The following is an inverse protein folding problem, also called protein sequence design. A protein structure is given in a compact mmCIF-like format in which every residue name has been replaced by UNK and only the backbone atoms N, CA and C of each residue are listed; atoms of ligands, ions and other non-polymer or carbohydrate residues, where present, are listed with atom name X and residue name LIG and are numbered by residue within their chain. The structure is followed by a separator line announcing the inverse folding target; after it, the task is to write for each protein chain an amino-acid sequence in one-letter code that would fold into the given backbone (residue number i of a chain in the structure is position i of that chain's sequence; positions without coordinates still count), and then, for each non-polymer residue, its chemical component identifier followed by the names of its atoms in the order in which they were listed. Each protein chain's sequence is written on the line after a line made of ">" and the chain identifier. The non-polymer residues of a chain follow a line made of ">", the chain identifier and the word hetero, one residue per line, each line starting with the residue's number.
data_IF_847023541337
#
_entry.id   IF_847023541337
#
_cell.length_a   1.000
_cell.length_b   1.000
_cell.length_c   1.000
_cell.angle_alpha   90.00
_cell.angle_beta   90.00
_cell.angle_gamma   90.00
#
_symmetry.space_group_name_H-M   'P 1'
#
loop_
_entity.id
_entity.type
_entity.pdbx_description
1 polymer ?
#
# COMPACT_ATOMS: atom_id res chain seq x y z
N UNK A 1 -17.94 -10.33 6.85
CA UNK A 1 -16.31 -10.45 6.28
C UNK A 1 -16.83 -9.94 5.19
N UNK A 2 -15.65 -9.19 5.06
CA UNK A 2 -15.19 -8.53 3.46
C UNK A 2 -14.36 -9.55 2.65
N UNK A 3 -15.24 -9.69 1.62
CA UNK A 3 -14.66 -10.24 0.30
C UNK A 3 -14.52 -9.82 -0.71
N UNK A 4 -13.09 -9.54 -0.99
CA UNK A 4 -12.82 -8.98 -2.79
C UNK A 4 -12.97 -10.48 -3.74
N UNK A 5 -13.05 -10.34 -4.44
CA UNK A 5 -12.75 -11.17 -5.64
C UNK A 5 -11.39 -11.04 -6.38
N UNK A 6 -11.09 -10.03 -6.25
CA UNK A 6 -10.04 -9.84 -7.14
C UNK A 6 -9.45 -8.04 -6.83
N UNK A 7 -8.34 -8.16 -6.81
CA UNK A 7 -7.19 -7.04 -7.14
C UNK A 7 -8.00 -5.82 -8.17
N UNK A 8 -8.32 -4.75 -7.36
CA UNK A 8 -8.57 -3.45 -8.40
C UNK A 8 -7.50 -3.50 -9.15
N UNK A 9 -6.33 -3.73 -8.66
CA UNK A 9 -5.06 -2.98 -9.36
C UNK A 9 -3.96 -4.31 -9.10
N UNK A 10 -4.13 -5.42 -9.95
CA UNK A 10 -3.21 -6.10 -10.25
C UNK A 10 -1.80 -6.21 -11.18
N UNK A 11 -0.44 -6.18 -10.77
CA UNK A 11 0.18 -5.99 -11.10
C UNK A 11 1.22 -7.34 -11.52
N UNK A 12 1.48 -7.91 -12.47
CA UNK A 12 2.39 -8.62 -12.98
C UNK A 12 3.92 -8.49 -12.72
N UNK A 13 4.45 -10.01 -11.84
CA UNK A 13 5.74 -9.91 -11.92
C UNK A 13 6.85 -9.51 -13.08
N UNK A 14 6.43 -9.91 -14.57
CA UNK A 14 6.90 -9.52 -15.74
C UNK A 14 6.49 -8.31 -16.22
N UNK A 15 5.80 -7.39 -15.81
CA UNK A 15 5.76 -6.34 -15.68
C UNK A 15 6.99 -5.15 -15.08
N UNK A 16 7.68 -6.00 -14.13
CA UNK A 16 9.04 -5.50 -13.58
C UNK A 16 10.27 -6.03 -14.93
N UNK A 17 11.12 -4.94 -15.20
CA UNK A 17 12.30 -5.38 -15.79
C UNK A 17 13.10 -5.98 -15.52
N UNK A 18 13.71 -7.07 -16.34
CA UNK A 18 14.31 -8.22 -16.19
C UNK A 18 15.89 -7.23 -15.89
N UNK A 19 16.36 -6.17 -15.70
CA UNK A 19 17.15 -5.62 -15.93
C UNK A 19 18.48 -6.00 -14.59
N UNK A 20 19.73 -6.98 -14.84
CA UNK A 20 19.96 -7.43 -13.75
C UNK A 20 21.10 -6.34 -12.66
N UNK A 21 20.23 -5.58 -11.99
CA UNK A 21 20.59 -4.08 -11.63
C UNK A 21 20.17 -3.57 -10.15
N UNK A 22 18.80 -4.52 -9.52
CA UNK A 22 17.60 -3.77 -8.64
C UNK A 22 17.31 -2.42 -8.89
N UNK A 23 16.67 -2.17 -10.03
CA UNK A 23 16.27 -0.41 -10.33
C UNK A 23 14.94 -0.22 -9.31
N UNK A 24 15.67 1.04 -8.58
CA UNK A 24 14.30 1.37 -7.57
C UNK A 24 13.14 1.98 -8.23
N UNK A 25 11.76 1.27 -7.22
CA UNK A 25 10.67 1.79 -7.96
C UNK A 25 10.60 0.70 -9.25
N UNK A 26 10.32 -0.31 -9.69
CA UNK A 26 10.12 -0.84 -10.98
C UNK A 26 8.49 -1.15 -10.93
N UNK A 27 8.39 -1.98 -9.51
CA UNK A 27 6.96 -1.82 -8.87
C UNK A 27 5.52 -0.50 -9.31
N UNK A 28 6.28 0.43 -8.57
CA UNK A 28 5.49 1.61 -9.26
C UNK A 28 4.88 2.00 -10.57
N UNK A 29 6.45 1.70 -11.34
CA UNK A 29 6.22 2.25 -12.63
C UNK A 29 5.37 1.47 -13.27
N UNK A 30 5.15 -0.15 -12.91
CA UNK A 30 4.49 -1.02 -13.57
C UNK A 30 2.92 -0.57 -13.58
N UNK A 31 2.75 -0.21 -11.97
CA UNK A 31 1.58 0.36 -11.68
C UNK A 31 0.83 1.17 -12.46
N UNK A 32 2.00 2.26 -12.56
CA UNK A 32 1.45 3.53 -13.54
C UNK A 32 0.89 2.76 -15.18
N UNK A 33 1.57 1.96 -15.29
CA UNK A 33 1.43 1.26 -16.96
C UNK A 33 0.24 0.81 -16.55
N UNK A 34 -0.35 -0.05 -15.69
CA UNK A 34 -1.62 -0.93 -16.02
C UNK A 34 -2.53 0.04 -15.86
N UNK A 35 -2.22 1.04 -14.43
CA UNK A 35 -3.65 2.32 -14.36
C UNK A 35 -3.68 2.83 -15.73
N UNK A 36 -2.66 3.33 -16.47
CA UNK A 36 -3.36 4.35 -17.83
C UNK A 36 -3.46 3.04 -18.80
N UNK A 37 -3.11 1.82 -18.85
CA UNK A 37 -3.69 0.76 -20.05
C UNK A 37 -4.43 0.14 -20.21
N UNK A 38 -4.92 -0.43 -18.50
CA UNK A 38 -5.37 -1.52 -18.76
C UNK A 38 -6.66 -1.23 -17.39
N UNK A 39 -6.85 -0.51 -16.87
CA UNK A 39 -7.56 -0.26 -15.92
C UNK A 39 -8.95 0.41 -16.53
N UNK A 40 -10.24 0.23 -16.14
CA UNK A 40 -11.60 1.00 -16.90
C UNK A 40 -11.50 1.99 -15.81
N UNK A 41 -12.04 3.29 -16.61
CA UNK A 41 -12.61 4.57 -16.15
C UNK A 41 -12.95 4.69 -13.73
N UNK A 42 -13.89 3.54 -13.89
CA UNK A 42 -14.13 2.89 -13.01
C UNK A 42 -13.42 2.83 -11.90
N UNK A 43 -12.46 1.95 -12.18
CA UNK A 43 -10.94 1.54 -11.52
C UNK A 43 -10.04 2.70 -11.21
N UNK A 44 -9.75 3.18 -12.19
CA UNK A 44 -9.08 4.09 -12.10
C UNK A 44 -9.60 5.59 -11.27
N UNK A 45 -10.99 5.69 -11.09
CA UNK A 45 -11.34 6.53 -10.23
C UNK A 45 -11.28 5.95 -8.76
N UNK A 46 -11.71 4.66 -8.58
CA UNK A 46 -11.16 4.58 -7.42
C UNK A 46 -9.96 4.18 -7.12
N UNK A 47 -9.10 3.71 -7.90
CA UNK A 47 -7.63 3.80 -7.74
C UNK A 47 -6.76 4.99 -6.85
N UNK A 48 -7.52 6.40 -7.90
CA UNK A 48 -7.14 7.73 -7.44
C UNK A 48 -8.06 8.23 -6.00
N UNK A 49 -8.52 7.40 -5.74
CA UNK A 49 -9.26 7.59 -4.13
C UNK A 49 -9.07 7.07 -2.79
N UNK A 50 -8.14 5.78 -3.34
CA UNK A 50 -7.21 5.25 -2.08
C UNK A 50 -6.14 5.91 -1.42
N UNK A 51 -5.88 5.64 -0.46
CA UNK A 51 -4.48 7.12 0.03
C UNK A 51 -3.25 6.48 -0.74
N UNK A 52 -2.63 7.66 -1.07
CA UNK A 52 -1.68 8.00 -2.18
C UNK A 52 -0.80 9.00 -1.95
N UNK A 53 -0.73 9.73 -0.65
CA UNK A 53 -0.20 11.13 -0.83
C UNK A 53 0.66 11.69 -1.87
N UNK A 54 0.73 12.59 -2.69
CA UNK A 54 1.75 13.17 -3.43
C UNK A 54 2.68 14.63 -2.89
N UNK A 55 2.77 14.04 -1.48
CA UNK A 55 3.15 14.80 -0.89
C UNK A 55 3.95 14.32 0.05
N UNK A 56 5.36 14.72 0.84
CA UNK A 56 6.21 13.64 1.65
C UNK A 56 7.18 13.02 0.98
N UNK A 57 8.08 12.71 2.49
CA UNK A 57 9.31 12.23 1.68
C UNK A 57 9.10 11.04 0.78
N UNK A 58 8.46 9.99 0.64
CA UNK A 58 8.46 9.18 -0.32
C UNK A 58 7.93 9.44 -1.85
N UNK A 59 6.85 10.69 -2.31
CA UNK A 59 6.29 11.13 -2.92
C UNK A 59 7.50 12.62 -3.68
N UNK A 60 8.33 12.59 -2.15
CA UNK A 60 9.27 13.33 -2.75
C UNK A 60 11.02 12.99 -3.62
N UNK A 61 10.97 11.51 -2.99
CA UNK A 61 11.96 10.78 -3.55
C UNK A 61 11.48 10.21 -5.25
N UNK A 62 10.40 10.18 -5.30
CA UNK A 62 9.87 9.73 -6.58
C UNK A 62 10.07 10.90 -7.58
N UNK A 63 9.73 12.10 -7.07
CA UNK A 63 10.36 12.97 -7.80
C UNK A 63 11.83 13.11 -7.80
N UNK A 64 12.29 13.45 -7.37
CA UNK A 64 14.26 12.83 -7.19
C UNK A 64 14.56 12.22 -8.64
N UNK A 65 13.82 10.80 -8.22
CA UNK A 65 14.06 10.27 -9.17
C UNK A 65 13.95 10.90 -10.46
N UNK A 66 12.82 10.65 -10.87
CA UNK A 66 11.97 11.07 -12.29
C UNK A 66 13.23 12.78 -12.81
N UNK A 67 13.48 13.21 -11.87
CA UNK A 67 13.91 14.70 -12.29
C UNK A 67 15.68 13.81 -12.67
N UNK A 68 16.11 12.85 -12.10
CA UNK A 68 17.42 12.81 -12.15
C UNK A 68 17.47 11.11 -13.17
N UNK A 69 16.86 10.95 -13.93
CA UNK A 69 16.78 9.81 -14.92
C UNK A 69 15.94 10.11 -16.02
N UNK A 70 15.62 11.47 -16.06
CA UNK A 70 14.21 11.40 -16.78
C UNK A 70 13.20 11.06 -17.41
N UNK A 71 12.69 9.42 -16.49
CA UNK A 71 12.03 8.69 -16.60
C UNK A 71 10.76 9.22 -17.14
N UNK A 72 9.74 9.14 -17.79
CA UNK A 72 8.94 9.44 -17.91
C UNK A 72 8.87 11.64 -18.48
N UNK A 73 9.66 12.14 -18.62
CA UNK A 73 10.05 13.41 -19.61
C UNK A 73 9.15 13.25 -20.71
N UNK A 74 8.50 12.70 -20.78
CA UNK A 74 6.75 13.01 -22.25
C UNK A 74 5.60 13.02 -21.40
N UNK A 75 5.70 13.10 -20.31
CA UNK A 75 3.90 13.23 -19.65
C UNK A 75 4.01 14.92 -19.05
N UNK A 76 2.94 15.31 -18.97
CA UNK A 76 2.71 17.15 -18.74
C UNK A 76 2.86 16.89 -17.27
N UNK A 77 2.66 17.62 -16.29
CA UNK A 77 2.63 18.14 -15.20
C UNK A 77 1.66 17.74 -14.34
N UNK A 78 0.34 17.28 -15.15
CA UNK A 78 -1.17 16.97 -14.40
C UNK A 78 -0.68 15.41 -14.58
N UNK A 79 0.06 14.79 -15.62
CA UNK A 79 -0.24 13.52 -15.50
C UNK A 79 1.20 12.59 -14.54
N UNK A 80 2.21 13.54 -14.26
CA UNK A 80 2.99 13.03 -13.50
C UNK A 80 2.71 13.34 -12.25
N UNK A 81 2.36 14.39 -11.82
CA UNK A 81 1.11 14.06 -10.95
C UNK A 81 0.13 13.12 -10.60
N UNK A 82 -0.49 12.90 -11.61
CA UNK A 82 -0.99 11.86 -12.06
C UNK A 82 -0.61 10.34 -11.45
N UNK A 83 0.27 10.06 -12.04
CA UNK A 83 1.91 9.14 -11.85
C UNK A 83 2.03 9.06 -10.79
N UNK A 84 2.56 9.97 -9.75
CA UNK A 84 3.04 9.69 -8.29
C UNK A 84 1.82 9.42 -7.68
N UNK A 85 0.73 10.02 -7.70
CA UNK A 85 -0.40 9.25 -7.12
C UNK A 85 -0.67 7.84 -7.29
N UNK A 86 -0.43 7.46 -8.18
CA UNK A 86 -1.18 6.14 -8.55
C UNK A 86 0.74 5.07 -8.05
N UNK A 87 1.64 5.52 -8.41
CA UNK A 87 3.05 4.72 -7.37
C UNK A 87 3.09 4.94 -5.59
N UNK A 88 2.11 5.76 -5.55
CA UNK A 88 2.13 6.14 -4.04
C UNK A 88 0.91 5.27 -3.64
N UNK A 89 -0.19 5.14 -4.30
CA UNK A 89 -1.32 4.22 -3.91
C UNK A 89 -0.61 3.02 -4.01
N UNK A 90 0.28 2.11 -5.04
CA UNK A 90 1.06 0.71 -4.68
C UNK A 90 2.03 1.32 -3.51
N UNK A 91 2.64 1.64 -3.28
CA UNK A 91 3.75 2.12 -2.07
C UNK A 91 3.13 1.80 -0.29
N UNK A 92 1.72 2.22 -0.69
CA UNK A 92 1.23 2.50 0.53
C UNK A 92 -0.21 1.31 0.96
N UNK A 93 -0.95 0.77 0.13
CA UNK A 93 -1.76 -0.37 -0.52
C UNK A 93 -1.08 -1.36 -0.40
N UNK A 94 -0.21 -1.56 -1.38
CA UNK A 94 0.50 -2.95 -2.23
C UNK A 94 0.41 -3.84 -1.38
N UNK A 95 0.35 -5.09 -1.62
CA UNK A 95 0.95 -6.50 -1.33
C UNK A 95 1.26 -7.41 -2.20
N UNK A 96 2.21 -8.04 -1.64
CA UNK A 96 2.83 -9.28 -2.61
C UNK A 96 2.00 -9.98 -2.64
N UNK A 97 2.24 -11.29 -3.47
CA UNK A 97 1.34 -12.31 -3.66
C UNK A 97 2.24 -13.49 -3.89
N UNK A 98 2.23 -14.49 -2.89
CA UNK A 98 2.88 -15.82 -3.48
C UNK A 98 3.18 -16.05 -4.98
N UNK A 99 2.73 -15.48 -5.84
CA UNK A 99 3.03 -15.60 -7.20
C UNK A 99 4.39 -15.16 -7.51
N UNK A 100 4.71 -13.93 -6.56
CA UNK A 100 5.66 -12.72 -6.71
C UNK A 100 4.95 -11.09 -7.26
N UNK A 101 3.82 -11.76 -7.93
CA UNK A 101 3.35 -10.46 -8.26
C UNK A 101 2.62 -9.45 -7.33
N UNK A 102 2.50 -8.20 -7.63
CA UNK A 102 1.56 -7.23 -6.56
C UNK A 102 0.03 -6.81 -7.37
N UNK A 103 -0.48 -6.50 -5.51
CA UNK A 103 -1.89 -6.39 -5.55
C UNK A 103 -2.53 -5.13 -4.94
N UNK A 104 -3.54 -4.72 -5.09
CA UNK A 104 -3.58 -3.22 -4.47
C UNK A 104 -5.53 -3.83 -4.69
N UNK A 105 -6.08 -3.73 -3.48
CA UNK A 105 -7.65 -4.08 -2.80
C UNK A 105 -8.37 -2.81 -2.74
N UNK A 106 -9.15 -2.45 -3.26
CA UNK A 106 -10.31 -1.54 -2.84
C UNK A 106 -10.57 -1.56 -1.62
N UNK A 107 -11.17 -2.22 -1.36
CA UNK A 107 -12.04 -2.32 0.21
C UNK A 107 -10.96 -2.35 1.43
N UNK A 108 -10.14 -3.58 1.37
CA UNK A 108 -9.27 -3.79 2.50
C UNK A 108 -8.30 -2.66 2.82
N UNK A 109 -7.53 -2.38 2.15
CA UNK A 109 -6.55 -1.53 1.97
C UNK A 109 -6.74 0.19 2.66
N UNK A 110 -8.22 0.64 2.81
CA UNK A 110 -8.90 1.19 3.66
C UNK A 110 -8.81 1.19 5.41
N UNK A 111 -8.31 -0.06 5.41
CA UNK A 111 -8.17 -0.03 7.06
C UNK A 111 -7.16 0.19 7.82
N UNK A 112 -7.60 1.07 8.47
CA UNK A 112 -6.70 1.60 9.14
C UNK A 112 -5.32 0.46 9.94
N UNK A 113 -4.11 1.25 10.24
CA UNK A 113 -3.84 0.15 11.07
C UNK A 113 -3.95 -0.16 12.64
N UNK A 114 -3.81 -1.16 13.25
CA UNK A 114 -3.10 -0.80 14.52
C UNK A 114 -2.46 -2.37 14.57
N UNK A 115 -1.19 -1.87 16.10
CA UNK A 115 -0.83 -3.39 16.83
C UNK A 115 -1.48 -4.03 16.97
N UNK A 116 -2.15 -3.59 17.71
CA UNK A 116 -3.60 -5.25 17.71
C UNK A 116 -4.88 -4.98 17.47
N UNK A 117 -4.92 -5.08 16.11
CA UNK A 117 -5.98 -4.97 15.24
C UNK A 117 -7.33 -6.28 15.30
N UNK A 118 -8.22 -5.30 15.00
CA UNK A 118 -9.96 -6.65 15.52
C UNK A 118 -10.16 -6.88 14.08
N UNK A 119 -9.54 -7.06 13.03
CA UNK A 119 -9.62 -7.81 11.78
C UNK A 119 -8.24 -8.31 11.57
N UNK A 120 -8.32 -9.53 11.01
CA UNK A 120 -7.00 -10.19 10.35
C UNK A 120 -7.71 -10.72 8.54
N UNK A 121 -6.79 -10.63 7.40
CA UNK A 121 -7.47 -11.05 6.55
C UNK A 121 -6.32 -12.49 6.08
N UNK A 122 -6.40 -12.82 5.25
CA UNK A 122 -5.99 -14.15 4.10
C UNK A 122 -6.18 -14.05 2.46
N UNK A 123 -5.39 -14.27 1.91
CA UNK A 123 -5.24 -14.75 0.50
C UNK A 123 -5.88 -16.27 0.08
N UNK A 124 -6.51 -16.56 -1.02
CA UNK A 124 -7.02 -17.35 -1.35
C UNK A 124 -6.68 -17.53 -3.16
N UNK A 125 -5.74 -17.90 -4.16
CA UNK A 125 -5.27 -17.10 -4.84
C UNK A 125 -5.37 -15.49 -4.88
N UNK A 126 -6.43 -15.17 -6.22
CA UNK A 126 -6.42 -13.73 -6.12
C UNK A 126 -7.33 -13.08 -5.06
N UNK A 127 -8.23 -13.72 -4.31
CA UNK A 127 -8.87 -13.38 -3.38
C UNK A 127 -8.42 -12.94 -2.26
N UNK A 128 -9.40 -11.63 -1.49
CA UNK A 128 -8.77 -11.97 -0.27
C UNK A 128 -10.14 -11.36 0.50
N UNK A 129 -9.76 -12.30 1.74
CA UNK A 129 -11.05 -12.16 2.36
C UNK A 129 -10.43 -11.55 4.26
N UNK A 130 -11.08 -10.72 4.39
CA UNK A 130 -10.69 -9.82 5.90
C UNK A 130 -12.21 -10.56 6.81
N UNK A 131 -11.74 -10.73 7.92
CA UNK A 131 -12.64 -11.43 9.34
C UNK A 131 -12.34 -10.79 10.53
N UNK A 132 -13.45 -10.66 11.21
CA UNK A 132 -13.06 -10.46 13.15
C UNK A 132 -12.30 -10.91 13.85
N UNK A 133 -11.41 -10.53 14.59
CA UNK A 133 -10.66 -11.48 15.27
C UNK A 133 -11.65 -11.53 16.27
N UNK A 134 -12.10 -10.27 16.78
CA UNK A 134 -13.52 -10.19 18.16
C UNK A 134 -14.48 -9.47 18.02
N UNK A 135 -14.91 -8.96 19.00
CA UNK A 135 -16.95 -8.89 18.91
C UNK A 135 -16.36 -7.32 18.42
N UNK A 136 -16.73 -6.78 17.19
CA UNK A 136 -16.76 -5.58 16.76
C UNK A 136 -17.99 -4.55 16.92
N UNK A 137 -18.10 -3.60 17.94
CA UNK A 137 -19.04 -2.80 18.48
C UNK A 137 -19.51 -1.83 16.56
N UNK A 138 -20.57 -1.42 16.64
CA UNK A 138 -21.62 -0.82 15.87
C UNK A 138 -20.34 0.97 15.98
N UNK A 139 -19.84 1.44 15.06
CA UNK A 139 -19.01 2.80 14.74
C UNK A 139 -17.47 2.89 15.42
N UNK A 140 -17.83 0.86 15.82
CA UNK A 140 -15.48 0.97 15.93
C UNK A 140 -14.90 0.58 14.91
N UNK A 141 -14.03 1.29 14.73
CA UNK A 141 -13.03 1.41 13.10
C UNK A 141 -12.53 0.03 12.80
N UNK A 142 -12.79 -0.30 12.15
CA UNK A 142 -11.89 -1.96 11.82
C UNK A 142 -10.18 -1.31 11.41
N UNK A 143 -9.86 -2.24 12.01
CA UNK A 143 -8.12 -2.28 11.96
C UNK A 143 -8.02 -3.65 11.76
N UNK A 144 -6.27 -3.62 10.85
CA UNK A 144 -5.56 -4.26 10.21
C UNK A 144 -3.90 -4.52 10.68
N UNK A 145 -3.08 -5.22 10.85
CA UNK A 145 -1.87 -5.54 10.68
C UNK A 145 -1.46 -4.90 9.06
N UNK A 146 -0.55 -3.78 9.23
CA UNK A 146 0.21 -3.72 8.01
C UNK A 146 1.54 -4.67 7.94
N UNK A 147 2.22 -5.47 8.50
CA UNK A 147 3.05 -5.93 8.64
C UNK A 147 2.28 -7.83 8.82
N UNK A 148 3.36 -9.01 7.83
CA UNK A 148 2.65 -10.29 7.91
C UNK A 148 3.56 -11.27 9.54
N UNK A 149 4.31 -10.55 10.57
CA UNK A 149 4.74 -10.83 11.15
C UNK A 149 4.13 -10.09 12.20
N UNK A 150 2.48 -10.34 13.03
CA UNK A 150 1.93 -9.42 13.56
C UNK A 150 3.35 -8.30 14.40
N UNK A 151 2.78 -7.48 15.13
CA UNK A 151 3.78 -6.05 15.25
C UNK A 151 3.90 -6.55 16.60
N UNK A 152 4.73 -7.28 16.77
CA UNK A 152 5.34 -7.70 18.12
C UNK A 152 7.19 -7.47 18.48
N UNK A 153 7.28 -6.40 17.64
CA UNK A 153 8.61 -5.81 17.80
C UNK A 153 8.33 -4.91 18.89
N UNK A 154 9.20 -4.18 19.87
CA UNK A 154 9.34 -2.91 20.59
C UNK A 154 8.17 -1.77 19.93
N UNK A 155 7.80 -0.77 20.80
CA UNK A 155 6.72 0.20 20.33
C UNK A 155 7.89 1.31 19.46
N UNK A 156 8.94 1.33 20.18
CA UNK A 156 9.98 2.48 19.40
C UNK A 156 10.24 1.97 17.62
N UNK A 157 10.65 0.39 18.27
CA UNK A 157 10.95 -0.19 16.59
C UNK A 157 9.98 0.17 15.40
N UNK A 158 8.92 -0.65 15.94
CA UNK A 158 8.11 -0.66 15.00
C UNK A 158 7.37 1.03 14.81
N UNK A 159 6.96 1.60 15.25
CA UNK A 159 6.95 3.10 15.30
C UNK A 159 7.72 4.17 14.04
N UNK A 160 9.20 3.83 14.39
CA UNK A 160 10.49 3.80 13.60
C UNK A 160 9.99 3.57 12.38
N UNK A 161 9.87 2.23 12.04
CA UNK A 161 9.76 1.69 10.74
C UNK A 161 8.78 1.91 9.89
N UNK A 162 7.06 2.65 11.09
CA UNK A 162 6.36 3.31 10.27
C UNK A 162 6.57 4.47 9.70
N UNK A 163 7.18 5.38 10.66
CA UNK A 163 7.36 6.34 10.48
C UNK A 163 7.92 6.57 8.90
N UNK A 164 9.26 5.47 9.05
CA UNK A 164 10.22 5.35 7.79
C UNK A 164 9.70 4.89 6.49
N UNK A 165 8.99 4.29 6.17
CA UNK A 165 8.30 3.47 5.59
C UNK A 165 6.51 4.27 5.01
N UNK A 166 6.11 4.54 5.90
CA UNK A 166 4.47 5.08 6.01
C UNK A 166 4.54 5.75 6.67
N UNK A 167 5.22 6.84 7.06
CA UNK A 167 5.27 8.36 6.81
C UNK A 167 4.25 8.45 8.23
N UNK A 168 3.88 7.55 9.10
CA UNK A 168 3.09 7.82 10.37
C UNK A 168 3.52 7.03 11.64
N UNK A 169 3.18 7.78 12.76
CA UNK A 169 3.47 7.23 14.08
C UNK A 169 2.22 6.43 14.41
N UNK A 170 1.91 5.33 14.90
CA UNK A 170 1.20 4.67 15.63
C UNK A 170 0.44 5.13 16.68
N UNK A 171 -0.50 5.64 17.13
CA UNK A 171 -0.93 5.55 18.13
C UNK A 171 -2.59 4.58 18.83
N UNK A 172 -1.95 3.42 18.21
CA UNK A 172 -3.48 2.25 18.62
C UNK A 172 -3.26 1.64 20.21
N UNK A 173 -3.82 1.63 20.73
CA UNK A 173 -4.25 1.15 22.40
C UNK A 173 -3.12 0.54 23.07
N UNK A 174 -2.33 -0.60 21.99
CA UNK A 174 -1.27 -1.24 22.35
C UNK A 174 -0.04 0.21 22.61
N UNK A 175 -0.08 0.89 21.32
CA UNK A 175 1.07 1.47 21.13
C UNK A 175 1.62 2.60 22.60
N UNK A 176 0.18 2.58 22.92
CA UNK A 176 0.02 4.15 23.85
C UNK A 176 -0.36 3.35 25.08
N UNK A 177 -0.07 2.40 25.78
CA UNK A 177 -0.57 1.45 26.73
C UNK A 177 1.31 2.29 27.15
N UNK A 178 1.10 1.98 28.47
CA UNK A 178 2.07 1.95 29.63
C UNK A 178 2.93 0.53 29.98
N UNK A 179 4.21 0.60 29.32
CA UNK A 179 4.86 -0.30 29.76
C UNK A 179 4.81 -1.44 28.68
N UNK A 180 4.63 -1.09 27.27
CA UNK A 180 4.47 -2.29 26.19
C UNK A 180 5.59 -2.11 25.83
N UNK A 181 6.82 -2.61 26.08
CA UNK A 181 7.66 -2.80 25.04
C UNK A 181 8.08 -4.51 24.49
N UNK A 182 6.72 -4.87 23.89
CA UNK A 182 6.52 -5.92 23.53
C UNK A 182 5.08 -6.12 22.72
#
# INVERSE_FOLDING_TARGET
>A
IVRENGPLLHIPKEYRSQSSGGEFMEVELAAYKVFASDLTRDQQEITLSLFGPTKGKSADNVRRFISRTGTCSHLTSGELETMIKVMQVVTFNGFELESGDHAVNAEITRFSHSCQPNCSYAFKGNEIYCHARKHIKEGEELTLSYTAVRDMEPTHEHRYKYLETKEFTCHCPRCDAIGDDT
#
